data_IF_070176834217
#
_entry.id   IF_070176834217
#
_cell.length_a   1.000
_cell.length_b   1.000
_cell.length_c   1.000
_cell.angle_alpha   90.00
_cell.angle_beta   90.00
_cell.angle_gamma   90.00
#
_symmetry.space_group_name_H-M   'P 1'
#
loop_
_entity.id
_entity.type
_entity.pdbx_description
1 polymer ?
#
# COMPACT_ATOMS: atom_id res chain seq x y z
N UNK A 1 -26.89 -15.53 -17.93
CA UNK A 1 -26.45 -14.38 -18.08
C UNK A 1 -24.78 -13.65 -17.21
N UNK A 2 -25.06 -14.18 -15.85
CA UNK A 2 -23.86 -13.59 -15.02
C UNK A 2 -22.49 -14.07 -15.53
N UNK A 3 -21.86 -15.86 -16.28
CA UNK A 3 -20.93 -15.64 -16.75
C UNK A 3 -20.40 -14.97 -18.31
N UNK A 4 -21.39 -14.14 -18.68
CA UNK A 4 -21.20 -13.64 -19.84
C UNK A 4 -20.09 -12.39 -19.54
N UNK A 5 -20.76 -11.85 -18.24
CA UNK A 5 -20.52 -10.26 -17.36
C UNK A 5 -18.91 -10.79 -16.84
N UNK A 6 -18.68 -11.63 -16.38
CA UNK A 6 -17.36 -12.10 -16.00
C UNK A 6 -16.25 -12.21 -17.34
N UNK A 7 -16.83 -12.84 -18.46
CA UNK A 7 -15.87 -12.33 -19.71
C UNK A 7 -15.00 -11.35 -19.82
N UNK A 8 -16.80 -10.58 -19.93
CA UNK A 8 -16.52 -9.25 -20.37
C UNK A 8 -15.39 -8.07 -19.20
N UNK A 9 -15.56 -8.60 -18.15
CA UNK A 9 -14.71 -7.64 -17.33
C UNK A 9 -13.01 -8.41 -17.25
N UNK A 10 -12.90 -9.56 -18.18
CA UNK A 10 -11.90 -9.62 -17.82
C UNK A 10 -10.93 -9.31 -19.35
N UNK A 11 -11.57 -9.01 -20.47
CA UNK A 11 -11.56 -8.20 -21.58
C UNK A 11 -10.74 -6.82 -21.33
N UNK A 12 -11.45 -6.13 -19.61
CA UNK A 12 -11.05 -4.95 -19.76
C UNK A 12 -9.72 -4.76 -18.98
N UNK A 13 -8.76 -5.72 -19.03
CA UNK A 13 -7.57 -4.86 -18.45
C UNK A 13 -6.99 -3.79 -19.53
N UNK A 14 -7.16 -2.46 -18.92
CA UNK A 14 -7.56 -1.74 -19.92
C UNK A 14 -5.74 -1.36 -20.26
N UNK A 15 -5.24 -1.42 -21.64
CA UNK A 15 -4.11 -1.03 -22.03
C UNK A 15 -4.29 0.88 -21.73
N UNK A 16 -3.48 1.25 -20.06
CA UNK A 16 -3.52 2.50 -19.81
C UNK A 16 -1.74 2.80 -20.89
N UNK A 17 -2.20 3.08 -21.94
CA UNK A 17 -1.44 4.02 -23.13
C UNK A 17 -1.18 5.49 -22.09
N UNK A 18 -0.70 5.33 -20.92
CA UNK A 18 -0.25 6.85 -20.47
C UNK A 18 0.78 6.85 -21.09
N UNK A 19 1.10 8.36 -21.68
CA UNK A 19 2.93 8.45 -22.22
C UNK A 19 3.12 8.74 -20.56
N UNK A 20 4.09 7.97 -20.21
CA UNK A 20 4.99 8.09 -19.46
C UNK A 20 5.82 9.24 -19.45
N UNK A 21 5.62 10.56 -18.33
CA UNK A 21 6.53 11.69 -19.00
C UNK A 21 7.85 11.10 -18.27
N UNK A 22 8.88 10.67 -19.23
CA UNK A 22 10.52 10.42 -19.34
C UNK A 22 11.28 11.49 -18.53
N UNK A 23 11.14 11.19 -17.38
CA UNK A 23 12.23 12.13 -16.45
C UNK A 23 11.58 12.07 -14.68
N UNK A 24 12.11 13.20 -14.24
CA UNK A 24 12.59 13.63 -12.93
C UNK A 24 10.47 13.78 -12.08
N UNK A 25 9.94 14.36 -13.06
CA UNK A 25 8.74 15.19 -12.99
C UNK A 25 8.04 13.43 -13.30
N UNK A 26 7.90 12.95 -14.02
CA UNK A 26 6.95 11.83 -14.38
C UNK A 26 7.39 10.48 -13.12
N UNK A 27 8.67 10.85 -13.29
CA UNK A 27 8.67 9.49 -11.53
C UNK A 27 7.87 10.32 -10.80
N UNK A 28 8.06 11.36 -10.36
CA UNK A 28 7.36 11.69 -9.04
C UNK A 28 6.20 11.74 -8.86
N UNK A 29 5.15 11.88 -9.75
CA UNK A 29 3.63 12.01 -10.14
C UNK A 29 3.37 10.67 -10.05
N UNK A 30 4.22 9.66 -10.84
CA UNK A 30 3.68 8.14 -10.54
C UNK A 30 4.36 7.76 -9.08
N UNK A 31 5.15 7.94 -8.58
CA UNK A 31 4.83 7.93 -6.98
C UNK A 31 3.89 8.23 -6.09
N UNK A 32 3.26 9.85 -6.55
CA UNK A 32 2.56 9.91 -5.89
C UNK A 32 1.37 9.39 -5.83
N UNK A 33 0.89 9.00 -7.46
CA UNK A 33 -0.12 8.40 -7.67
C UNK A 33 -0.23 7.05 -7.50
N UNK A 34 0.80 6.44 -7.39
CA UNK A 34 0.61 4.86 -7.00
C UNK A 34 -0.52 4.32 -5.93
N UNK A 35 -0.02 4.80 -4.75
CA UNK A 35 -1.11 4.35 -3.80
C UNK A 35 -2.34 4.85 -3.59
N UNK A 36 -2.29 5.77 -4.44
CA UNK A 36 -4.22 6.46 -4.89
C UNK A 36 -4.86 5.40 -5.86
N UNK A 37 -3.99 5.56 -6.96
CA UNK A 37 -4.54 3.88 -8.00
C UNK A 37 -4.60 2.42 -7.46
N UNK A 38 -3.82 1.76 -6.55
CA UNK A 38 -3.81 0.93 -6.19
C UNK A 38 -5.07 0.65 -5.04
N UNK A 39 -5.79 -0.07 -5.30
CA UNK A 39 -7.04 -0.69 -4.31
C UNK A 39 -6.49 -1.46 -3.05
N UNK A 40 -5.42 -1.61 -2.70
CA UNK A 40 -5.02 -2.24 -1.69
C UNK A 40 -4.11 -1.61 -1.01
N UNK A 41 -3.51 -0.38 -1.60
CA UNK A 41 -2.66 0.96 -0.50
C UNK A 41 -3.76 1.62 -0.23
N UNK A 42 -5.16 2.16 -1.45
CA UNK A 42 -5.92 2.64 -0.93
C UNK A 42 -6.70 2.25 0.51
N UNK A 43 -7.18 0.79 0.58
CA UNK A 43 -7.61 0.41 1.63
C UNK A 43 -6.91 0.72 2.65
N UNK A 44 -5.41 0.33 2.60
CA UNK A 44 -4.60 -0.01 3.66
C UNK A 44 -4.71 1.42 4.59
N UNK A 45 -4.69 2.31 3.33
CA UNK A 45 -4.33 4.02 4.15
C UNK A 45 -5.52 4.68 4.62
N UNK A 46 -6.51 4.08 4.00
CA UNK A 46 -8.46 4.54 5.02
C UNK A 46 -8.25 3.79 5.96
N UNK A 47 -8.19 2.27 6.09
CA UNK A 47 -8.51 1.41 7.52
C UNK A 47 -7.43 2.24 8.28
N UNK A 48 -6.35 2.14 8.16
CA UNK A 48 -5.21 2.63 9.22
C UNK A 48 -5.40 4.24 9.44
N UNK A 49 -6.40 5.15 8.30
CA UNK A 49 -6.73 6.63 9.13
C UNK A 49 -7.80 6.80 10.08
N UNK A 50 -8.17 5.50 9.65
CA UNK A 50 -9.94 5.26 10.20
C UNK A 50 -9.92 4.78 12.10
N UNK A 51 -8.91 3.66 11.83
CA UNK A 51 -8.28 3.37 12.86
C UNK A 51 -7.55 4.31 13.85
N UNK A 52 -7.00 4.65 13.46
CA UNK A 52 -5.95 6.15 14.37
C UNK A 52 -7.56 6.95 14.57
N UNK A 53 -7.86 7.69 13.99
CA UNK A 53 -9.10 8.14 14.27
C UNK A 53 -10.12 7.46 15.69
N UNK A 54 -10.30 6.41 15.46
CA UNK A 54 -11.14 5.67 16.33
C UNK A 54 -10.53 5.54 17.72
N UNK A 55 -9.07 4.78 17.81
CA UNK A 55 -8.30 4.91 18.57
C UNK A 55 -8.13 6.56 19.54
N UNK A 56 -7.73 7.74 18.82
CA UNK A 56 -7.95 8.84 19.21
C UNK A 56 -6.40 9.77 19.56
N UNK A 57 -6.43 10.16 20.02
CA UNK A 57 -4.94 11.21 19.87
C UNK A 57 -3.84 10.20 21.29
N UNK A 58 -2.63 9.69 21.04
CA UNK A 58 -2.08 10.56 19.59
C UNK A 58 -2.13 9.44 18.25
N UNK A 59 -2.69 8.25 18.67
CA UNK A 59 -2.68 7.33 17.61
C UNK A 59 -3.24 7.59 16.16
N UNK A 60 -4.50 9.03 16.20
CA UNK A 60 -4.79 9.42 14.93
C UNK A 60 -3.61 10.14 13.93
N UNK A 61 -2.80 10.60 14.57
CA UNK A 61 -1.27 10.76 14.07
C UNK A 61 -0.32 9.60 13.53
N UNK A 62 -0.23 8.94 14.93
CA UNK A 62 0.99 8.01 14.93
C UNK A 62 0.84 6.96 13.91
N UNK A 63 -0.66 6.31 13.60
CA UNK A 63 -0.45 5.35 12.82
C UNK A 63 -0.34 5.56 11.55
N UNK A 64 -0.95 6.81 10.74
CA UNK A 64 -1.30 7.51 9.34
C UNK A 64 0.73 7.78 9.32
N UNK A 65 1.41 8.03 10.35
CA UNK A 65 2.68 8.11 9.74
C UNK A 65 3.78 6.48 10.17
N UNK A 66 3.23 5.55 10.95
CA UNK A 66 3.76 4.40 11.34
C UNK A 66 3.82 3.78 9.41
N UNK A 67 2.64 4.05 8.79
CA UNK A 67 2.92 3.22 7.85
C UNK A 67 4.08 3.30 6.97
N UNK A 68 3.66 4.71 6.09
CA UNK A 68 4.68 4.97 4.94
C UNK A 68 6.18 4.91 5.40
N UNK A 69 6.47 5.39 6.78
CA UNK A 69 7.89 5.24 7.48
C UNK A 69 7.91 3.47 7.72
N UNK A 70 7.47 2.40 7.89
CA UNK A 70 7.92 1.53 7.92
C UNK A 70 7.77 0.74 6.33
N UNK A 71 6.86 1.15 5.61
CA UNK A 71 6.88 0.87 4.25
C UNK A 71 7.86 0.95 3.47
N UNK A 72 8.59 2.30 3.61
CA UNK A 72 9.99 2.82 2.74
C UNK A 72 10.96 1.82 3.84
N UNK A 73 10.97 1.22 4.43
CA UNK A 73 12.15 -0.30 5.13
C UNK A 73 11.47 -1.19 4.06
N UNK A 74 10.53 -1.70 4.22
CA UNK A 74 10.05 -2.88 3.10
C UNK A 74 10.47 -2.20 1.65
N UNK A 75 10.60 -1.36 1.41
CA UNK A 75 10.38 -1.04 -0.40
C UNK A 75 11.93 -1.13 -0.38
N UNK A 76 13.17 -0.71 0.77
CA UNK A 76 14.46 -0.98 0.47
C UNK A 76 14.23 -2.53 0.87
N UNK A 77 14.00 -3.49 1.17
CA UNK A 77 14.22 -5.20 1.38
C UNK A 77 14.18 -5.19 -0.19
N UNK A 78 12.93 -5.03 -0.38
CA UNK A 78 12.48 -5.31 -1.95
C UNK A 78 13.77 -4.72 -3.18
N UNK A 79 14.14 -3.32 -3.29
CA UNK A 79 15.30 -2.77 -3.94
C UNK A 79 16.41 -3.69 -3.88
N UNK A 80 16.48 -4.30 -2.59
CA UNK A 80 17.54 -5.03 -2.40
C UNK A 80 17.91 -6.55 -3.08
N UNK A 81 16.92 -6.83 -3.20
CA UNK A 81 16.38 -7.93 -3.86
C UNK A 81 16.92 -9.08 -2.82
N UNK A 82 15.76 -8.97 -1.73
CA UNK A 82 16.07 -9.70 -0.61
C UNK A 82 14.75 -10.22 -0.76
N UNK A 83 14.16 -11.71 -1.47
CA UNK A 83 13.05 -12.53 -1.07
C UNK A 83 12.53 -12.42 0.02
N UNK A 84 10.82 -12.23 -0.15
CA UNK A 84 9.75 -12.22 1.06
C UNK A 84 8.92 -13.12 0.44
N UNK A 85 8.58 -14.49 1.11
CA UNK A 85 7.80 -14.98 1.23
C UNK A 85 5.93 -14.69 1.56
N UNK A 86 5.12 -15.37 0.73
CA UNK A 86 4.00 -14.57 0.87
C UNK A 86 3.58 -13.44 1.08
N UNK A 87 4.19 -12.20 -0.12
CA UNK A 87 3.99 -10.86 0.28
C UNK A 87 2.61 -10.46 -0.27
N UNK A 88 1.94 -11.29 -1.30
CA UNK A 88 0.40 -10.87 -1.31
C UNK A 88 -0.68 -11.47 -0.33
N UNK A 89 -0.20 -12.84 0.59
CA UNK A 89 -0.97 -13.18 1.57
C UNK A 89 -0.80 -12.19 2.74
N UNK A 90 0.07 -11.27 2.89
CA UNK A 90 0.42 -10.33 3.79
C UNK A 90 -0.39 -9.13 3.56
N UNK A 91 -0.40 -8.90 2.15
CA UNK A 91 -1.04 -7.63 1.79
C UNK A 91 -3.06 -8.23 1.50
N UNK A 92 -2.94 -9.21 1.40
CA UNK A 92 -4.65 -9.52 1.31
C UNK A 92 -4.89 -10.06 2.98
N UNK A 93 -3.96 -9.95 4.03
CA UNK A 93 -4.05 -9.95 5.01
C UNK A 93 -4.74 -8.92 5.71
N UNK A 94 -3.45 -7.94 5.25
CA UNK A 94 -3.68 -6.33 5.85
C UNK A 94 -5.22 -5.78 5.86
N UNK A 95 -5.56 -6.26 4.80
CA UNK A 95 -6.76 -5.69 4.47
C UNK A 95 -8.35 -6.49 5.26
N UNK A 96 -8.26 -7.59 5.61
CA UNK A 96 -8.92 -8.57 6.70
C UNK A 96 -9.10 -7.56 7.88
N UNK A 97 -7.72 -7.69 8.43
CA UNK A 97 -7.47 -7.34 9.92
C UNK A 97 -7.59 -5.73 10.21
N UNK A 98 -7.28 -5.02 9.15
CA UNK A 98 -7.09 -3.74 9.58
C UNK A 98 -8.87 -3.54 9.63
N UNK A 99 -9.63 -3.90 8.41
CA UNK A 99 -11.00 -3.82 8.22
C UNK A 99 -11.94 -4.65 9.31
N UNK A 100 -11.19 -5.11 9.60
CA UNK A 100 -11.83 -6.26 11.04
C UNK A 100 -12.12 -5.17 12.50
N UNK A 101 -10.78 -4.41 12.13
CA UNK A 101 -10.23 -3.78 13.32
C UNK A 101 -11.41 -2.52 13.45
N UNK A 102 -10.65 -1.89 12.23
CA UNK A 102 -12.45 -0.72 12.38
C UNK A 102 -13.58 -1.06 12.42
N UNK A 103 -14.35 -1.92 11.30
CA UNK A 103 -15.58 -2.54 11.80
C UNK A 103 -16.15 -2.92 13.31
N UNK A 104 -15.18 -3.44 13.78
CA UNK A 104 -15.57 -3.74 15.36
C UNK A 104 -14.99 -2.73 16.48
N UNK A 105 -14.46 -1.52 16.00
CA UNK A 105 -14.20 -0.51 16.75
C UNK A 105 -13.07 -0.63 17.94
N UNK A 106 -12.45 -1.57 17.41
CA UNK A 106 -11.04 -2.39 18.39
C UNK A 106 -10.24 -1.34 19.27
N UNK A 107 -10.29 -1.51 20.47
CA UNK A 107 -9.55 -0.20 21.15
C UNK A 107 -8.08 -0.57 21.71
N UNK A 108 -7.47 -1.06 20.42
CA UNK A 108 -5.96 -1.37 21.02
C UNK A 108 -4.95 -0.35 21.63
N UNK A 109 -3.98 -0.93 22.09
CA UNK A 109 -3.35 0.27 23.28
C UNK A 109 -2.54 0.07 21.76
N UNK A 110 -1.71 1.21 22.03
CA UNK A 110 -1.36 2.49 20.71
C UNK A 110 0.25 1.27 20.20
N UNK A 111 1.02 1.07 21.48
CA UNK A 111 2.32 -0.16 20.53
C UNK A 111 1.76 -1.57 20.38
N UNK A 112 0.42 -1.59 20.03
CA UNK A 112 -0.31 -2.92 19.31
C UNK A 112 -0.14 -2.67 18.16
N UNK A 113 -0.96 -1.51 18.13
CA UNK A 113 -1.85 -0.90 16.97
C UNK A 113 -0.44 -0.73 15.81
N UNK A 114 0.46 -0.18 16.55
CA UNK A 114 1.43 -0.01 15.43
C UNK A 114 2.76 -1.03 15.26
N UNK A 115 2.36 -1.91 15.96
CA UNK A 115 3.04 -3.63 15.56
C UNK A 115 2.44 -3.96 14.25
N UNK A 116 1.07 -4.19 14.16
CA UNK A 116 0.35 -4.69 13.08
C UNK A 116 -0.12 -3.66 12.12
N UNK A 117 0.07 -2.20 12.49
CA UNK A 117 0.27 -1.55 11.15
C UNK A 117 1.77 -1.24 10.45
N UNK A 118 2.70 -1.26 11.06
CA UNK A 118 3.96 -1.52 10.54
C UNK A 118 4.48 -3.15 9.88
N UNK A 119 3.83 -4.22 10.24
CA UNK A 119 4.24 -5.63 9.74
C UNK A 119 3.50 -5.63 8.19
N UNK A 120 2.08 -4.76 8.10
CA UNK A 120 1.55 -4.97 7.14
C UNK A 120 2.47 -4.21 5.96
N UNK A 121 2.69 -2.83 6.47
CA UNK A 121 3.15 -1.79 5.88
C UNK A 121 4.46 -2.93 5.22
N UNK A 122 5.27 -3.44 5.77
CA UNK A 122 6.46 -3.73 5.38
C UNK A 122 6.57 -4.74 4.02
N UNK A 123 4.93 -5.72 4.04
CA UNK A 123 4.76 -6.34 2.91
C UNK A 123 4.67 -5.20 1.68
N UNK A 124 3.27 -4.41 1.71
CA UNK A 124 3.23 -3.02 0.75
C UNK A 124 4.64 -2.77 0.76
N UNK A 125 5.67 -2.63 1.54
CA UNK A 125 6.61 -1.73 0.96
C UNK A 125 7.56 -2.74 -0.06
N UNK A 126 7.78 -4.15 0.62
CA UNK A 126 8.34 -4.75 -0.29
C UNK A 126 7.71 -5.35 -1.77
N UNK A 127 6.17 -5.27 -1.59
CA UNK A 127 6.38 -5.50 -3.40
C UNK A 127 6.17 -4.16 -3.95
N UNK A 128 6.26 -3.24 -3.57
CA UNK A 128 6.87 -1.52 -4.45
C UNK A 128 8.20 -1.39 -4.73
N UNK A 129 9.02 -2.12 -3.53
CA UNK A 129 10.34 -2.39 -3.76
C UNK A 129 10.96 -3.00 -4.84
N UNK A 130 10.13 -4.47 -4.91
CA UNK A 130 10.44 -5.11 -6.38
C UNK A 130 10.17 -4.52 -7.87
N UNK A 131 8.98 -3.59 -7.78
CA UNK A 131 8.75 -2.98 -8.57
C UNK A 131 9.37 -1.74 -9.45
N UNK A 132 9.94 -0.79 -7.90
CA UNK A 132 10.93 -0.07 -8.40
C UNK A 132 11.91 -0.02 -9.31
N UNK A 133 12.70 -0.68 -9.08
CA UNK A 133 13.70 -0.96 -10.43
C UNK A 133 13.64 -0.77 -11.87
N UNK A 134 12.13 -1.21 -12.32
CA UNK A 134 11.64 -1.40 -13.38
C UNK A 134 10.79 0.41 -13.53
N UNK A 135 10.94 0.52 -12.80
CA UNK A 135 10.58 2.44 -12.95
C UNK A 135 11.29 3.70 -14.03
N UNK A 136 10.23 4.41 -14.68
CA UNK A 136 11.50 5.52 -15.03
C UNK A 136 12.54 6.36 -14.47
N UNK A 137 11.96 6.30 -13.05
CA UNK A 137 12.75 7.62 -12.31
C UNK A 137 13.04 7.23 -10.58
N UNK A 138 13.27 5.74 -10.30
CA UNK A 138 13.40 5.39 -9.08
C UNK A 138 13.23 6.04 -7.98
N UNK A 139 14.42 6.82 -8.02
CA UNK A 139 14.35 7.98 -7.02
C UNK A 139 13.21 8.62 -7.18
N UNK A 140 13.16 9.42 -7.88
CA UNK A 140 12.15 10.31 -8.12
C UNK A 140 10.71 9.70 -7.98
N UNK A 141 10.24 8.52 -8.39
CA UNK A 141 9.08 7.69 -7.69
C UNK A 141 9.04 7.35 -5.92
N UNK A 142 10.12 7.29 -5.47
CA UNK A 142 10.55 6.59 -4.04
C UNK A 142 10.27 8.25 -3.34
N UNK A 143 10.22 9.27 -3.88
CA UNK A 143 10.14 10.29 -3.04
C UNK A 143 8.48 11.20 -3.29
N UNK A 144 7.99 10.61 -3.84
CA UNK A 144 6.39 11.13 -4.46
C UNK A 144 5.51 10.03 -3.53
#
# INVERSE_FOLDING_TARGET
MHKLVCLTLIMLSAQAIAHAEQGVVGGFIAGVMHPILGPDHMLAMVAVGLWGAQLKSPAIWILPLTFPMVMACGGLLGIAGIEMPYVEVGISLSALVLGLAVAGNVRAKLWFAMIIVGLFAVFHGHAHGNELPSAVNPLAYGVG
#
